data_IF_282749507567
#
_entry.id   IF_282749507567
#
_cell.length_a   1.000
_cell.length_b   1.000
_cell.length_c   1.000
_cell.angle_alpha   90.00
_cell.angle_beta   90.00
_cell.angle_gamma   90.00
#
_symmetry.space_group_name_H-M   'P 1'
#
loop_
_entity.id
_entity.type
_entity.pdbx_description
1 polymer ?
#
# COMPACT_ATOMS: atom_id res chain seq x y z
N UNK A 1 18.10 65.41 -20.17
CA UNK A 1 17.51 65.11 -21.20
C UNK A 1 17.12 64.26 -21.21
N UNK A 2 15.10 64.38 -20.43
CA UNK A 2 14.35 64.37 -21.26
C UNK A 2 13.74 62.90 -21.29
N UNK A 3 13.25 62.41 -21.29
CA UNK A 3 11.30 62.49 -20.69
C UNK A 3 10.54 61.27 -20.82
N UNK A 4 10.03 61.03 -19.47
CA UNK A 4 8.26 61.16 -19.47
C UNK A 4 7.55 59.97 -20.82
N UNK A 5 6.54 58.79 -20.20
CA UNK A 5 5.57 58.71 -19.97
C UNK A 5 4.93 57.59 -19.31
N UNK A 6 4.54 57.53 -18.54
CA UNK A 6 2.63 57.81 -18.30
C UNK A 6 1.77 57.58 -18.56
N UNK A 7 0.79 56.46 -17.91
CA UNK A 7 -1.00 56.22 -17.94
C UNK A 7 -0.56 54.67 -18.61
N UNK A 8 -1.93 54.13 -18.30
CA UNK A 8 -2.95 54.12 -17.50
C UNK A 8 -3.43 52.85 -16.66
N UNK A 9 -4.16 53.02 -16.13
CA UNK A 9 -5.14 52.38 -14.96
C UNK A 9 -6.25 51.79 -15.75
N UNK A 10 -6.69 50.09 -15.71
CA UNK A 10 -8.51 50.33 -16.29
C UNK A 10 -8.63 49.26 -14.83
N UNK A 11 -9.91 49.58 -13.98
CA UNK A 11 -10.18 49.11 -12.73
C UNK A 11 -11.74 48.74 -13.50
N UNK A 12 -11.83 47.13 -13.55
CA UNK A 12 -12.77 46.63 -13.81
C UNK A 12 -14.05 46.15 -12.61
N UNK A 13 -14.59 47.12 -12.33
CA UNK A 13 -15.68 46.64 -11.44
C UNK A 13 -16.50 45.26 -11.94
N UNK A 14 -16.23 44.11 -10.68
CA UNK A 14 -18.25 42.94 -11.72
C UNK A 14 -18.63 43.14 -10.05
N UNK A 15 -20.09 44.03 -10.29
CA UNK A 15 -21.09 44.26 -9.79
C UNK A 15 -21.75 41.93 -9.29
N UNK A 16 -21.31 41.94 -8.08
CA UNK A 16 -22.35 40.49 -7.68
C UNK A 16 -23.79 40.92 -7.78
N UNK A 17 -24.51 40.65 -8.67
CA UNK A 17 -25.61 40.42 -8.58
C UNK A 17 -26.45 39.41 -7.58
N UNK A 18 -26.72 39.53 -6.45
CA UNK A 18 -27.78 38.84 -5.40
C UNK A 18 -28.77 38.41 -5.99
N UNK A 19 -29.46 37.31 -6.84
CA UNK A 19 -30.73 36.68 -7.12
C UNK A 19 -31.07 35.91 -5.72
N UNK A 20 -31.90 36.90 -5.04
CA UNK A 20 -32.89 35.87 -3.94
C UNK A 20 -33.83 35.60 -4.83
N UNK A 21 -33.88 34.03 -4.74
CA UNK A 21 -34.94 33.13 -5.03
C UNK A 21 -35.80 32.97 -3.93
N UNK A 22 -36.88 33.33 -3.56
CA UNK A 22 -37.79 32.47 -3.00
C UNK A 22 -38.37 31.25 -2.69
N UNK A 23 -38.41 30.99 -1.52
CA UNK A 23 -38.20 29.35 -0.72
C UNK A 23 -40.15 29.83 -0.81
N UNK A 24 -40.17 28.65 -1.71
CA UNK A 24 -41.71 27.94 -2.01
C UNK A 24 -41.57 26.96 -1.09
N UNK A 25 -42.45 27.24 0.26
CA UNK A 25 -43.06 26.06 1.08
C UNK A 25 -43.64 24.76 0.09
N UNK A 26 -42.79 23.47 0.34
CA UNK A 26 -44.44 22.35 -0.98
C UNK A 26 -44.80 21.89 0.55
N UNK A 27 -45.81 21.96 0.83
CA UNK A 27 -46.92 21.45 1.70
C UNK A 27 -46.70 19.80 1.37
N UNK A 28 -46.88 18.77 2.34
CA UNK A 28 -46.82 17.83 2.16
C UNK A 28 -48.27 17.35 1.65
N UNK A 29 -48.97 16.66 0.58
CA UNK A 29 -49.69 16.18 0.69
C UNK A 29 -49.93 14.88 1.14
N UNK A 30 -50.75 13.99 1.99
CA UNK A 30 -51.00 12.92 2.52
C UNK A 30 -51.79 12.17 1.48
N UNK A 31 -51.04 11.14 0.71
CA UNK A 31 -51.53 10.38 0.00
C UNK A 31 -52.19 8.86 0.81
N UNK A 32 -53.59 8.83 0.08
CA UNK A 32 -53.80 7.76 0.78
C UNK A 32 -53.50 6.54 0.54
N UNK A 33 -54.18 5.87 1.86
CA UNK A 33 -52.90 4.12 2.65
C UNK A 33 -53.54 3.29 1.37
N UNK A 34 -52.43 2.86 1.27
CA UNK A 34 -51.92 1.78 0.55
C UNK A 34 -53.28 0.55 0.78
N UNK A 35 -54.31 -0.26 0.25
CA UNK A 35 -54.90 -2.00 0.12
C UNK A 35 -54.01 -2.75 1.08
N UNK A 36 -54.76 -3.20 1.81
CA UNK A 36 -53.82 -4.14 3.12
C UNK A 36 -53.64 -5.48 1.82
N UNK A 37 -53.16 -6.30 1.91
CA UNK A 37 -52.80 -7.48 0.91
C UNK A 37 -53.74 -8.74 1.80
N UNK A 38 -54.27 -9.55 0.41
CA UNK A 38 -55.24 -10.25 0.46
C UNK A 38 -54.22 -11.59 1.40
N UNK A 39 -54.40 -12.09 2.60
CA UNK A 39 -54.43 -12.76 3.65
C UNK A 39 -54.19 -14.51 2.53
N UNK A 40 -53.02 -14.76 2.76
CA UNK A 40 -52.44 -15.92 2.27
C UNK A 40 -53.15 -16.95 2.89
N UNK A 41 -53.86 -18.17 2.07
CA UNK A 41 -54.11 -19.36 2.68
C UNK A 41 -53.00 -20.66 3.44
N UNK A 42 -53.47 -20.88 4.56
CA UNK A 42 -52.49 -21.86 5.11
C UNK A 42 -52.47 -22.62 4.60
N UNK A 43 -51.05 -23.20 3.78
CA UNK A 43 -50.60 -24.39 2.88
C UNK A 43 -50.26 -25.56 4.30
N UNK A 44 -51.56 -26.56 4.62
CA UNK A 44 -51.49 -27.59 5.23
C UNK A 44 -50.05 -28.49 4.38
N UNK A 45 -48.78 -28.82 5.47
CA UNK A 45 -47.99 -29.50 5.07
C UNK A 45 -48.40 -30.65 5.33
N UNK A 46 -47.49 -31.87 4.08
CA UNK A 46 -48.03 -33.28 4.64
C UNK A 46 -47.07 -33.69 5.22
N UNK A 47 -47.29 -34.55 5.75
CA UNK A 47 -46.50 -35.65 6.75
C UNK A 47 -45.45 -35.88 6.25
N UNK A 48 -43.65 -35.55 6.45
CA UNK A 48 -42.79 -36.20 5.72
C UNK A 48 -42.70 -37.42 6.35
N UNK A 49 -42.80 -38.58 5.32
CA UNK A 49 -42.14 -39.91 5.49
C UNK A 49 -40.80 -39.79 5.84
N UNK A 50 -40.04 -40.53 6.81
CA UNK A 50 -38.84 -40.20 6.60
C UNK A 50 -37.96 -40.49 5.93
N UNK A 51 -37.07 -39.75 5.27
CA UNK A 51 -35.76 -40.28 4.08
C UNK A 51 -34.93 -41.11 4.90
N UNK A 52 -34.83 -42.62 4.30
CA UNK A 52 -33.45 -43.48 4.52
C UNK A 52 -32.20 -42.60 4.75
N UNK A 53 -31.41 -42.73 6.23
CA UNK A 53 -30.15 -41.99 6.42
C UNK A 53 -29.67 -42.37 4.99
N UNK A 54 -28.75 -41.10 4.47
CA UNK A 54 -27.50 -41.35 3.38
C UNK A 54 -26.71 -41.60 3.93
N UNK A 55 -25.94 -42.78 3.45
CA UNK A 55 -24.71 -42.95 4.28
C UNK A 55 -23.08 -42.39 4.18
N UNK A 56 -22.62 -41.98 5.22
CA UNK A 56 -21.84 -40.67 5.34
C UNK A 56 -20.59 -40.93 4.32
N UNK A 57 -20.42 -39.58 3.38
CA UNK A 57 -19.32 -39.32 3.23
C UNK A 57 -18.02 -39.55 3.60
N UNK A 58 -16.97 -40.50 2.96
CA UNK A 58 -16.05 -40.06 3.66
C UNK A 58 -15.08 -39.31 3.66
N UNK A 59 -14.90 -38.94 5.31
CA UNK A 59 -14.51 -37.87 5.20
C UNK A 59 -13.13 -37.14 4.29
N UNK A 60 -13.28 -35.90 3.27
CA UNK A 60 -12.09 -36.01 2.70
C UNK A 60 -11.10 -35.48 3.65
N UNK A 61 -9.71 -36.06 3.17
CA UNK A 61 -8.88 -35.98 3.92
C UNK A 61 -8.23 -34.54 4.04
N UNK A 62 -7.92 -33.59 5.15
CA UNK A 62 -7.75 -32.84 5.71
C UNK A 62 -6.70 -32.51 4.78
N UNK A 63 -6.29 -31.27 4.40
CA UNK A 63 -5.33 -30.07 3.57
C UNK A 63 -4.24 -30.54 4.84
N UNK A 64 -2.78 -30.93 4.43
CA UNK A 64 -2.14 -30.95 5.55
C UNK A 64 -1.95 -29.08 6.11
N UNK A 65 -1.72 -28.99 7.51
CA UNK A 65 -1.64 -28.00 8.12
C UNK A 65 -0.42 -27.58 7.42
N UNK A 66 -0.21 -26.25 6.90
CA UNK A 66 0.80 -25.61 6.79
C UNK A 66 1.83 -25.57 7.97
N UNK A 67 3.20 -25.66 8.21
CA UNK A 67 3.96 -25.27 9.37
C UNK A 67 3.35 -24.39 9.91
N UNK A 68 3.86 -24.57 11.24
CA UNK A 68 3.48 -23.11 11.95
C UNK A 68 4.80 -22.55 11.82
N UNK A 69 4.94 -21.26 11.79
CA UNK A 69 6.11 -20.27 11.04
C UNK A 69 7.14 -20.51 12.15
N UNK A 70 8.19 -20.50 12.27
CA UNK A 70 9.11 -20.98 13.07
C UNK A 70 8.81 -19.74 14.46
N UNK A 71 8.97 -20.40 15.13
CA UNK A 71 8.39 -19.18 16.67
C UNK A 71 9.74 -18.56 17.04
N UNK A 72 10.38 -17.76 15.85
CA UNK A 72 11.33 -16.80 15.98
C UNK A 72 10.60 -15.96 15.84
N UNK A 73 9.33 -15.83 14.91
CA UNK A 73 8.75 -14.80 14.84
C UNK A 73 7.76 -14.14 15.36
N UNK A 74 8.04 -14.14 17.22
CA UNK A 74 6.77 -14.11 17.45
C UNK A 74 7.57 -13.14 18.89
N UNK A 75 9.02 -12.73 18.55
CA UNK A 75 9.76 -12.81 20.07
C UNK A 75 10.56 -11.52 20.28
N UNK A 76 10.48 -10.21 19.25
CA UNK A 76 10.85 -8.87 19.37
C UNK A 76 10.79 -8.53 18.02
N UNK A 77 9.20 -8.08 17.65
CA UNK A 77 8.81 -6.82 17.43
C UNK A 77 8.48 -6.00 17.98
N UNK A 78 9.15 -4.53 18.00
CA UNK A 78 8.35 -3.96 18.72
C UNK A 78 6.55 -3.50 18.95
N UNK A 79 5.95 -3.75 19.81
CA UNK A 79 4.65 -3.50 19.79
C UNK A 79 4.36 -1.88 18.84
N UNK A 80 4.44 -1.35 18.04
CA UNK A 80 4.05 0.04 17.74
C UNK A 80 3.10 -0.60 16.53
N UNK A 81 1.68 -0.79 16.48
CA UNK A 81 1.35 -1.24 15.76
C UNK A 81 0.94 0.33 15.65
N UNK A 82 0.89 0.51 14.06
CA UNK A 82 0.99 2.20 13.36
C UNK A 82 -0.61 1.37 12.10
N UNK A 83 -1.81 1.57 12.51
CA UNK A 83 -2.67 1.46 11.18
C UNK A 83 -2.35 3.14 10.69
N UNK A 84 -2.11 2.54 8.91
CA UNK A 84 -2.50 3.41 8.22
C UNK A 84 -3.34 3.60 7.68
N UNK A 85 -4.26 4.60 7.70
CA UNK A 85 -5.82 4.20 6.94
C UNK A 85 -5.81 3.61 5.25
N UNK A 86 -6.93 3.66 4.79
CA UNK A 86 -6.83 3.40 3.21
C UNK A 86 -6.16 4.27 2.75
N UNK A 87 -5.42 5.65 2.99
CA UNK A 87 -4.56 6.33 2.03
C UNK A 87 -3.41 6.69 2.83
N UNK A 88 -2.68 7.81 1.80
CA UNK A 88 -2.11 8.69 2.59
C UNK A 88 -2.14 9.42 4.10
N UNK A 89 -1.37 9.42 5.34
CA UNK A 89 -1.72 10.35 6.35
C UNK A 89 -1.06 11.88 5.69
N UNK A 90 -2.10 12.83 5.81
CA UNK A 90 -1.62 14.47 5.63
C UNK A 90 -0.78 15.00 6.28
N UNK A 91 -0.78 14.33 7.96
CA UNK A 91 -0.41 14.91 9.03
C UNK A 91 -0.13 13.95 10.46
N UNK A 92 0.93 14.08 11.17
CA UNK A 92 1.21 13.41 12.53
C UNK A 92 -0.20 13.38 12.98
N UNK A 93 -1.12 13.78 12.98
CA UNK A 93 -2.43 13.68 13.87
C UNK A 93 -3.39 12.32 13.03
N UNK A 94 -3.15 11.80 11.83
CA UNK A 94 -3.72 11.00 11.05
C UNK A 94 -3.32 9.41 11.33
N UNK A 95 -1.62 9.41 12.14
CA UNK A 95 -0.79 8.45 12.52
C UNK A 95 -1.98 8.12 13.73
N UNK A 96 -1.78 6.22 13.52
CA UNK A 96 -2.53 5.95 14.72
C UNK A 96 -1.25 5.15 16.03
N UNK A 97 -0.31 6.19 16.10
CA UNK A 97 0.79 5.77 16.96
C UNK A 97 0.61 4.95 18.38
N UNK A 98 0.88 3.78 18.57
CA UNK A 98 0.90 3.23 19.73
C UNK A 98 2.24 2.41 20.58
N UNK A 99 2.97 2.87 21.43
CA UNK A 99 4.28 2.52 22.07
C UNK A 99 3.27 1.27 23.23
N UNK A 100 4.16 0.61 23.36
CA UNK A 100 3.44 -0.84 24.52
C UNK A 100 2.22 -0.72 25.20
N UNK A 101 1.03 -0.33 23.94
CA UNK A 101 -0.26 0.28 24.51
C UNK A 101 -0.82 1.32 24.74
N UNK A 102 0.47 2.34 24.96
CA UNK A 102 -0.01 3.58 25.53
C UNK A 102 -0.20 4.58 24.38
N UNK A 103 -0.67 5.48 24.43
CA UNK A 103 -0.99 6.77 23.43
C UNK A 103 0.24 7.44 23.60
N UNK A 104 1.24 7.82 22.99
CA UNK A 104 2.11 8.65 23.24
C UNK A 104 2.49 10.17 23.09
N UNK A 105 2.92 10.59 23.52
CA UNK A 105 3.02 12.01 23.28
C UNK A 105 3.25 12.55 21.85
N UNK A 106 3.07 13.28 20.99
CA UNK A 106 3.62 13.21 19.35
C UNK A 106 4.08 14.78 19.41
N UNK A 107 5.27 15.16 18.66
CA UNK A 107 5.61 16.27 18.49
C UNK A 107 6.43 16.08 17.08
N UNK A 108 5.66 17.31 16.33
CA UNK A 108 6.06 17.25 15.11
C UNK A 108 7.09 18.12 14.70
N UNK A 109 7.82 17.84 13.71
CA UNK A 109 9.50 18.57 13.13
C UNK A 109 9.43 18.71 11.53
N UNK A 110 9.29 19.61 11.20
CA UNK A 110 9.02 19.87 10.04
C UNK A 110 10.57 20.83 9.26
N UNK A 111 11.17 19.98 7.52
CA UNK A 111 11.99 20.60 7.22
C UNK A 111 11.45 20.81 4.87
N UNK A 112 12.07 21.55 4.90
CA UNK A 112 11.48 21.70 3.40
C UNK A 112 13.60 22.35 2.59
N UNK A 113 13.06 21.41 1.47
CA UNK A 113 14.42 21.47 0.75
C UNK A 113 13.73 21.76 -0.70
N UNK A 114 14.51 22.29 -1.73
CA UNK A 114 14.35 22.42 -2.61
C UNK A 114 14.57 21.47 -3.72
N UNK A 115 13.85 21.19 -4.87
CA UNK A 115 14.17 20.01 -6.13
C UNK A 115 15.88 20.48 -6.40
N UNK A 116 16.62 21.82 -6.37
CA UNK A 116 17.33 22.46 -7.58
C UNK A 116 18.27 21.99 -6.37
N UNK A 117 18.35 21.83 -4.78
CA UNK A 117 18.98 21.43 -3.88
C UNK A 117 19.59 19.82 -3.53
N UNK A 118 18.08 18.93 -4.01
CA UNK A 118 18.39 17.52 -3.96
C UNK A 118 17.95 16.89 -4.53
N UNK A 119 19.09 16.42 -5.95
CA UNK A 119 18.02 15.67 -7.42
C UNK A 119 17.40 14.07 -6.88
N UNK A 120 18.05 13.70 -5.64
CA UNK A 120 17.70 12.73 -5.21
C UNK A 120 17.35 12.78 -3.90
N UNK A 121 16.24 12.66 -3.00
CA UNK A 121 16.10 12.07 -1.86
C UNK A 121 16.60 10.94 -0.92
N UNK A 122 17.91 10.56 -0.09
CA UNK A 122 18.19 9.79 0.62
C UNK A 122 17.36 9.93 1.71
N UNK A 123 16.86 8.75 2.34
CA UNK A 123 16.33 8.65 3.86
C UNK A 123 17.22 8.12 4.24
N UNK A 124 18.60 7.58 5.51
CA UNK A 124 18.68 6.71 5.87
C UNK A 124 18.29 6.38 7.43
N UNK A 125 18.14 5.19 7.58
CA UNK A 125 18.01 3.74 8.46
C UNK A 125 17.28 4.59 9.29
N UNK A 126 15.57 4.32 9.14
CA UNK A 126 14.72 4.57 10.15
C UNK A 126 15.05 3.16 10.93
N UNK A 127 15.69 2.99 12.45
CA UNK A 127 15.50 2.27 13.15
C UNK A 127 14.20 1.66 13.30
N UNK A 128 13.17 2.62 13.94
CA UNK A 128 12.06 2.12 14.33
C UNK A 128 10.88 3.57 14.24
N UNK A 129 9.87 3.28 13.24
CA UNK A 129 9.12 4.01 13.09
C UNK A 129 8.99 3.27 11.27
N UNK A 130 8.15 4.23 10.64
CA UNK A 130 8.25 4.59 9.54
C UNK A 130 8.05 5.44 8.33
N UNK A 131 8.21 4.97 6.82
CA UNK A 131 8.13 6.49 6.35
C UNK A 131 6.80 6.14 5.37
N UNK A 132 6.52 7.20 5.11
CA UNK A 132 5.62 7.30 4.28
C UNK A 132 6.16 8.58 3.38
N UNK A 133 6.07 8.32 1.48
CA UNK A 133 6.37 8.89 0.70
C UNK A 133 4.92 9.18 -0.39
N UNK A 134 4.73 10.42 -0.43
CA UNK A 134 3.80 11.23 -1.01
C UNK A 134 4.33 11.98 -2.22
N UNK A 135 3.89 11.83 -3.54
CA UNK A 135 4.29 12.44 -4.92
C UNK A 135 3.08 13.93 -4.80
N UNK A 136 3.44 14.96 -4.75
CA UNK A 136 3.04 16.35 -4.60
C UNK A 136 3.33 17.21 -5.94
N UNK A 137 2.56 17.83 -6.93
CA UNK A 137 2.81 19.11 -7.73
C UNK A 137 3.71 20.34 -7.83
N UNK A 138 4.66 20.25 -6.83
CA UNK A 138 5.82 20.92 -6.02
C UNK A 138 6.94 20.60 -6.44
N UNK A 139 7.71 21.79 -7.07
CA UNK A 139 9.27 21.86 -6.71
C UNK A 139 9.83 21.71 -5.58
N UNK A 140 9.52 20.78 -4.62
CA UNK A 140 10.28 21.05 -3.42
C UNK A 140 9.99 19.54 -2.25
N UNK A 141 10.88 18.87 -2.14
CA UNK A 141 10.48 18.00 -0.60
C UNK A 141 9.81 19.05 0.53
N UNK A 142 9.22 18.39 1.13
CA UNK A 142 8.86 18.41 2.41
C UNK A 142 8.75 17.54 2.86
N UNK A 143 9.38 16.96 4.54
CA UNK A 143 9.88 16.16 5.49
C UNK A 143 9.49 16.49 6.90
N UNK A 144 8.27 16.00 7.04
CA UNK A 144 7.64 15.78 8.87
C UNK A 144 8.15 15.07 9.14
N UNK A 145 8.95 14.47 10.52
CA UNK A 145 8.74 13.78 11.80
C UNK A 145 7.87 13.80 12.88
N UNK A 146 7.17 12.68 12.22
CA UNK A 146 6.04 12.48 13.48
C UNK A 146 7.10 11.83 14.53
N UNK A 147 7.36 12.68 15.50
CA UNK A 147 7.86 11.81 16.78
C UNK A 147 7.17 11.47 17.96
N UNK A 148 7.04 10.74 18.45
CA UNK A 148 6.64 9.67 19.54
C UNK A 148 6.77 9.05 20.43
N UNK A 149 7.19 10.24 21.93
CA UNK A 149 7.08 9.13 22.97
C UNK A 149 6.14 9.24 24.22
N UNK A 150 6.26 7.89 24.94
CA UNK A 150 5.62 7.75 26.20
C UNK A 150 6.49 7.43 27.72
N UNK A 151 5.98 6.96 28.58
CA UNK A 151 6.49 7.46 29.86
C UNK A 151 6.27 8.54 30.56
N UNK A 152 7.08 8.71 31.58
CA UNK A 152 7.40 10.22 32.46
C UNK A 152 8.20 11.00 31.76
N UNK A 153 9.36 10.46 31.25
CA UNK A 153 10.52 11.44 30.05
C UNK A 153 9.87 11.52 28.98
N UNK A 154 9.04 11.68 28.32
CA UNK A 154 7.93 11.49 27.11
C UNK A 154 9.00 13.05 26.52
N UNK A 155 8.86 13.91 27.01
CA UNK A 155 9.09 15.04 26.84
C UNK A 155 10.60 15.27 26.53
N UNK A 156 11.34 15.17 27.56
CA UNK A 156 12.74 15.17 27.32
C UNK A 156 13.40 14.14 26.09
N UNK A 157 12.79 12.82 25.74
CA UNK A 157 12.93 11.99 24.39
C UNK A 157 12.59 12.76 23.73
N UNK A 158 11.43 13.28 23.30
CA UNK A 158 11.12 14.11 22.00
C UNK A 158 11.74 15.00 21.72
N UNK A 159 12.45 16.06 22.91
CA UNK A 159 13.65 16.68 22.54
C UNK A 159 14.97 16.67 22.23
N UNK A 160 15.20 15.35 22.57
CA UNK A 160 16.57 14.55 21.85
C UNK A 160 16.27 14.07 20.35
N UNK A 161 14.95 14.31 19.82
CA UNK A 161 15.10 13.05 18.92
C UNK A 161 15.51 14.59 17.67
N UNK A 162 16.26 14.42 16.64
CA UNK A 162 16.43 15.10 15.71
C UNK A 162 16.41 14.89 14.39
N UNK A 163 15.55 15.81 13.36
CA UNK A 163 15.75 15.81 12.36
C UNK A 163 16.59 16.25 11.27
N UNK A 164 17.47 15.59 10.90
CA UNK A 164 18.54 16.19 10.08
C UNK A 164 18.16 16.53 8.62
N UNK A 165 18.36 17.31 7.77
CA UNK A 165 17.73 17.23 6.29
C UNK A 165 19.03 18.76 5.99
N UNK A 166 19.72 17.54 4.87
CA UNK A 166 21.08 18.47 4.31
C UNK A 166 21.22 17.61 2.79
N UNK A 167 21.29 18.72 1.69
CA UNK A 167 21.62 18.34 0.83
C UNK A 167 21.23 16.64 -0.15
N UNK A 168 19.66 16.70 0.50
CA UNK A 168 18.99 15.72 -0.21
C UNK A 168 19.06 14.12 1.37
N UNK A 169 19.73 14.51 2.18
CA UNK A 169 20.22 13.27 3.03
C UNK A 169 19.47 13.48 4.01
N UNK A 170 18.59 12.56 4.07
CA UNK A 170 17.37 12.56 5.32
C UNK A 170 18.03 11.69 6.88
N UNK A 171 18.35 11.85 7.86
CA UNK A 171 18.56 11.65 8.84
C UNK A 171 17.58 11.80 10.17
N UNK A 172 17.21 10.72 11.46
CA UNK A 172 16.88 11.24 12.27
C UNK A 172 17.62 10.22 13.70
N UNK A 173 17.95 11.20 14.70
CA UNK A 173 18.66 11.22 15.44
C UNK A 173 18.15 10.96 16.65
N UNK A 174 17.79 10.19 17.65
CA UNK A 174 17.38 9.70 18.61
C UNK A 174 18.19 9.52 20.38
N UNK A 175 17.83 9.38 21.10
CA UNK A 175 18.30 8.58 22.58
C UNK A 175 18.77 7.16 22.46
N UNK A 176 20.25 7.13 22.54
CA UNK A 176 20.38 5.57 22.48
C UNK A 176 19.95 4.80 23.78
N UNK A 177 19.41 4.01 24.01
CA UNK A 177 19.09 2.85 24.83
C UNK A 177 17.26 4.11 25.84
N UNK A 178 16.52 2.84 25.13
CA UNK A 178 15.25 2.75 25.59
C UNK A 178 14.40 2.52 24.15
N UNK A 179 14.36 1.19 24.15
CA UNK A 179 14.21 0.43 22.70
C UNK A 179 12.70 0.40 22.44
N UNK A 180 11.49 0.69 23.35
CA UNK A 180 10.42 1.41 23.14
C UNK A 180 9.75 2.23 23.88
N UNK A 181 10.54 2.88 24.04
CA UNK A 181 9.95 4.45 24.50
C UNK A 181 9.44 5.75 23.97
N UNK A 182 10.16 5.33 22.54
CA UNK A 182 10.06 6.28 21.34
C UNK A 182 10.11 5.48 20.37
N UNK A 183 9.63 6.72 19.38
CA UNK A 183 9.33 6.19 17.61
C UNK A 183 9.41 7.31 16.76
N UNK A 184 9.51 7.40 15.95
CA UNK A 184 9.17 8.33 14.71
C UNK A 184 9.09 7.76 13.00
N UNK A 185 7.89 8.45 12.86
CA UNK A 185 7.27 8.28 11.32
C UNK A 185 7.76 9.55 10.45
N UNK A 186 8.23 9.21 9.71
CA UNK A 186 8.72 10.08 8.39
C UNK A 186 7.75 10.22 7.31
N UNK A 187 6.71 11.21 7.58
CA UNK A 187 6.31 11.77 5.96
C UNK A 187 6.89 12.73 5.30
N UNK A 188 6.87 12.10 4.21
CA UNK A 188 7.64 13.03 3.05
C UNK A 188 7.07 13.60 2.54
N UNK A 189 6.39 14.55 1.28
CA UNK A 189 6.08 15.03 0.51
C UNK A 189 7.44 15.38 -0.82
N UNK A 190 7.13 14.82 -2.05
CA UNK A 190 7.84 14.60 -3.33
C UNK A 190 7.47 15.16 -4.16
N UNK A 191 8.59 15.90 -5.31
CA UNK A 191 8.05 15.70 -6.12
C UNK A 191 7.76 14.63 -7.19
N UNK A 192 6.38 14.67 -7.79
CA UNK A 192 6.25 13.51 -8.57
C UNK A 192 7.32 12.92 -9.34
N UNK A 193 7.95 13.22 -10.04
CA UNK A 193 8.92 12.69 -10.81
C UNK A 193 10.29 12.89 -10.20
N UNK A 194 10.63 12.90 -8.63
CA UNK A 194 11.50 12.59 -7.96
C UNK A 194 12.45 11.37 -8.06
N UNK A 195 13.30 11.35 -7.81
CA UNK A 195 13.94 10.31 -7.20
C UNK A 195 14.06 9.56 -5.60
N UNK A 196 13.86 8.75 -5.13
CA UNK A 196 13.87 8.63 -3.85
C UNK A 196 14.64 7.24 -3.32
N UNK A 197 15.60 7.09 -2.27
CA UNK A 197 16.12 5.66 -1.57
C UNK A 197 15.66 6.08 -0.59
N UNK A 198 14.74 4.81 0.33
CA UNK A 198 14.75 4.39 1.29
C UNK A 198 15.32 3.44 1.86
N UNK A 199 15.99 3.47 3.02
CA UNK A 199 16.60 2.56 3.89
C UNK A 199 15.69 2.35 5.15
N UNK A 200 15.35 1.61 5.61
CA UNK A 200 14.46 1.13 7.15
C UNK A 200 14.65 -0.16 7.40
N UNK A 201 14.87 0.09 8.97
CA UNK A 201 15.16 -0.78 9.62
C UNK A 201 14.11 -2.31 10.40
N UNK A 202 12.86 -1.38 11.02
CA UNK A 202 11.99 -1.70 11.68
C UNK A 202 10.38 -0.77 11.68
N UNK A 203 9.83 -1.25 10.47
CA UNK A 203 8.54 -0.53 10.31
C UNK A 203 8.35 -0.36 8.77
N UNK A 204 6.60 -0.09 9.00
CA UNK A 204 6.50 0.39 7.73
C UNK A 204 7.24 1.75 6.41
N UNK A 205 6.88 0.90 5.19
CA UNK A 205 7.51 2.17 3.93
C UNK A 205 6.44 1.92 3.10
N UNK A 206 5.84 3.62 2.94
CA UNK A 206 4.54 3.19 1.76
C UNK A 206 5.08 4.68 0.96
N UNK A 207 4.74 4.32 -0.45
CA UNK A 207 4.86 5.23 -1.84
C UNK A 207 4.00 5.23 -2.40
N UNK A 208 2.76 6.92 -2.28
CA UNK A 208 1.88 6.98 -3.16
C UNK A 208 1.54 7.74 -4.26
N UNK A 209 1.71 7.81 -5.45
CA UNK A 209 2.08 8.84 -6.75
C UNK A 209 2.96 9.10 -6.90
N UNK A 210 3.81 8.72 -6.57
CA UNK A 210 5.42 8.52 -7.30
C UNK A 210 5.80 8.24 -8.46
N UNK A 211 6.15 9.01 -9.35
CA UNK A 211 6.58 8.68 -10.78
C UNK A 211 8.11 8.60 -11.18
N UNK A 212 9.05 8.97 -10.07
CA UNK A 212 10.19 9.15 -10.15
C UNK A 212 10.86 7.50 -9.88
N UNK A 213 12.07 7.54 -10.27
CA UNK A 213 13.03 6.22 -9.26
C UNK A 213 12.48 5.86 -7.89
N UNK A 214 12.11 5.00 -7.51
CA UNK A 214 12.34 4.81 -6.59
C UNK A 214 13.21 3.35 -5.87
N UNK A 215 13.94 3.09 -4.83
CA UNK A 215 14.96 2.02 -4.37
C UNK A 215 14.65 2.08 -3.16
N UNK A 216 14.40 0.74 -2.99
CA UNK A 216 14.19 0.96 -1.22
C UNK A 216 14.66 -0.66 -0.77
N UNK A 217 15.03 -0.74 0.58
CA UNK A 217 15.51 -1.73 1.48
C UNK A 217 14.79 -1.44 2.68
N UNK A 218 14.49 -2.24 3.10
CA UNK A 218 13.88 -2.82 4.38
C UNK A 218 14.24 -4.13 5.34
N UNK A 219 15.10 -4.22 6.44
CA UNK A 219 14.94 -5.38 6.75
C UNK A 219 13.61 -5.96 7.13
N UNK A 220 12.83 -4.94 8.33
CA UNK A 220 11.69 -5.69 8.57
C UNK A 220 10.53 -4.69 8.95
N UNK A 221 9.37 -5.54 7.85
CA UNK A 221 8.36 -4.31 7.94
C UNK A 221 7.53 -4.40 6.26
N UNK A 222 6.00 -4.29 6.53
CA UNK A 222 5.75 -4.26 5.10
C UNK A 222 6.11 -2.55 3.92
N UNK A 223 6.34 -2.99 2.81
CA UNK A 223 6.22 -2.42 1.75
C UNK A 223 5.36 -2.04 0.83
N UNK A 224 4.78 -0.75 0.65
CA UNK A 224 3.68 -0.70 -0.14
C UNK A 224 3.82 0.31 -1.30
N UNK A 225 3.17 -0.01 -2.97
CA UNK A 225 3.89 1.50 -3.65
C UNK A 225 2.19 1.30 -4.36
N UNK A 226 1.70 2.57 -4.42
CA UNK A 226 0.05 2.59 -4.82
C UNK A 226 0.22 3.79 -6.03
N UNK A 227 -0.60 3.41 -6.89
CA UNK A 227 -0.21 4.95 -8.10
C UNK A 227 0.94 4.84 -8.18
N UNK A 228 2.28 4.61 -8.21
CA UNK A 228 3.50 4.53 -8.57
C UNK A 228 3.90 3.96 -10.04
N UNK A 229 4.35 4.88 -10.83
CA UNK A 229 4.72 4.39 -12.10
C UNK A 229 6.25 4.23 -13.10
N UNK A 230 7.16 5.05 -12.13
CA UNK A 230 8.31 4.90 -12.51
C UNK A 230 8.89 3.66 -12.46
N UNK A 231 10.56 4.21 -12.13
CA UNK A 231 11.08 2.75 -12.03
C UNK A 231 11.47 2.57 -10.31
N UNK A 232 10.90 0.82 -10.13
CA UNK A 232 10.99 0.48 -8.37
C UNK A 232 11.95 -0.39 -8.33
N UNK A 233 12.90 -0.45 -7.11
CA UNK A 233 13.95 -1.59 -6.81
C UNK A 233 12.98 -1.89 -5.20
N UNK A 234 12.80 -2.44 -4.88
CA UNK A 234 12.07 -2.63 -3.66
C UNK A 234 12.71 -3.83 -3.17
N UNK A 235 13.48 -4.02 -2.23
CA UNK A 235 14.17 -5.52 -1.41
C UNK A 235 13.52 -5.41 0.27
N UNK A 236 12.90 -6.15 0.39
CA UNK A 236 12.53 -6.67 1.50
C UNK A 236 13.64 -8.18 2.03
N UNK A 237 13.89 -8.09 3.41
CA UNK A 237 13.90 -9.46 4.14
C UNK A 237 13.15 -10.06 4.68
N UNK A 238 12.34 -9.37 6.01
CA UNK A 238 11.37 -10.01 6.50
C UNK A 238 10.06 -9.03 6.41
N UNK A 239 9.13 -8.91 5.35
CA UNK A 239 8.06 -8.36 5.25
C UNK A 239 7.42 -8.75 4.34
N UNK A 240 6.16 -8.09 4.17
CA UNK A 240 5.32 -8.45 2.44
C UNK A 240 5.37 -7.30 1.87
N UNK A 241 5.58 -7.27 0.40
CA UNK A 241 5.60 -6.32 -0.77
C UNK A 241 4.59 -6.20 -1.22
N UNK A 242 3.63 -4.98 -1.65
CA UNK A 242 2.48 -4.95 -2.21
C UNK A 242 2.78 -3.59 -3.53
N UNK A 243 2.54 -4.03 -4.56
CA UNK A 243 1.74 -2.90 -5.78
C UNK A 243 0.45 -2.95 -6.15
N UNK A 244 0.20 -1.73 -6.15
CA UNK A 244 -0.50 -1.49 -6.60
C UNK A 244 -0.55 -0.45 -7.96
N UNK A 245 -0.83 -0.57 -9.38
CA UNK A 245 -1.00 0.48 -10.19
C UNK A 245 -0.57 0.04 -11.20
N UNK A 246 -0.74 0.90 -12.36
CA UNK A 246 -0.92 0.83 -14.01
C UNK A 246 0.49 0.71 -14.71
N UNK A 247 1.09 0.84 -14.06
CA UNK A 247 2.16 1.11 -15.09
C UNK A 247 4.15 0.82 -14.46
N UNK A 248 4.89 1.55 -14.97
CA UNK A 248 6.66 1.19 -14.39
C UNK A 248 7.11 0.21 -14.62
N UNK A 249 8.24 0.10 -14.31
CA UNK A 249 9.71 -0.69 -14.48
C UNK A 249 9.78 -1.31 -12.69
N UNK A 250 8.92 -1.83 -12.70
CA UNK A 250 9.24 -3.20 -11.04
C UNK A 250 9.87 -4.08 -10.71
N UNK A 251 10.68 -3.96 -9.44
CA UNK A 251 11.78 -5.22 -9.41
C UNK A 251 11.32 -5.12 -7.70
N UNK A 252 10.65 -6.40 -7.64
CA UNK A 252 10.05 -6.44 -6.24
C UNK A 252 10.69 -8.02 -5.83
N UNK A 253 11.68 -7.62 -4.99
CA UNK A 253 12.71 -9.16 -4.26
C UNK A 253 12.02 -9.25 -2.14
N UNK A 254 11.74 -10.03 -1.84
CA UNK A 254 11.75 -10.77 -0.55
C UNK A 254 12.29 -11.88 -0.32
N UNK A 255 12.65 -11.99 0.84
CA UNK A 255 13.81 -13.10 1.04
C UNK A 255 12.56 -14.04 2.23
N UNK A 256 11.84 -13.13 3.33
CA UNK A 256 10.63 -13.66 3.90
C UNK A 256 9.11 -13.36 3.90
N UNK A 257 8.42 -13.21 3.10
CA UNK A 257 6.55 -12.77 2.78
C UNK A 257 6.47 -12.99 1.81
N UNK A 258 5.16 -12.22 1.74
CA UNK A 258 4.27 -12.23 0.37
C UNK A 258 4.77 -11.46 -0.33
N UNK A 259 4.63 -11.38 -1.68
CA UNK A 259 4.67 -10.64 -2.49
C UNK A 259 2.84 -10.24 -3.36
N UNK A 260 2.15 -9.19 -3.44
CA UNK A 260 0.67 -8.97 -3.81
C UNK A 260 0.94 -8.19 -5.24
N UNK A 261 1.00 -8.36 -6.13
CA UNK A 261 0.95 -7.38 -7.35
C UNK A 261 -0.25 -6.92 -8.00
N UNK A 262 -1.16 -6.26 -7.42
CA UNK A 262 -2.13 -6.02 -8.30
C UNK A 262 -2.00 -4.91 -9.29
N UNK A 263 -2.85 -5.09 -10.66
CA UNK A 263 -2.43 -4.50 -11.82
C UNK A 263 -3.65 -4.06 -11.87
N UNK A 264 -3.70 -2.37 -12.50
CA UNK A 264 -5.06 -1.56 -12.83
C UNK A 264 -5.50 -1.99 -14.16
N UNK A 265 -6.55 -1.39 -14.55
CA UNK A 265 -6.73 -1.44 -15.78
C UNK A 265 -6.38 -1.08 -17.09
N UNK A 266 -5.39 0.00 -16.66
CA UNK A 266 -4.95 0.82 -17.82
C UNK A 266 -3.00 0.36 -17.65
N UNK A 267 -2.66 -0.97 -17.21
CA UNK A 267 -1.90 -1.52 -17.31
C UNK A 267 -0.85 -1.49 -18.71
N UNK A 268 0.35 -0.71 -18.73
CA UNK A 268 0.97 -0.04 -20.21
C UNK A 268 1.96 -1.54 -20.73
N UNK A 269 1.98 -2.31 -19.81
CA UNK A 269 2.74 -3.67 -20.71
C UNK A 269 4.12 -3.52 -20.06
N UNK A 270 4.60 -2.52 -18.96
CA UNK A 270 5.78 -1.95 -18.40
C UNK A 270 6.77 -3.65 -17.52
N UNK A 271 7.85 -3.54 -17.96
CA UNK A 271 8.80 -4.58 -17.34
C UNK A 271 8.21 -4.88 -15.86
N UNK A 272 7.82 -6.12 -15.30
CA UNK A 272 7.88 -6.98 -13.41
C UNK A 272 8.54 -7.91 -13.31
N UNK A 273 9.24 -8.05 -12.39
CA UNK A 273 9.99 -8.88 -11.90
C UNK A 273 9.43 -8.82 -10.49
N UNK A 274 8.71 -9.75 -10.17
CA UNK A 274 8.86 -10.50 -8.72
C UNK A 274 9.24 -12.18 -7.77
N UNK A 275 10.33 -11.49 -6.77
CA UNK A 275 10.76 -12.99 -7.30
C UNK A 275 10.60 -12.89 -5.27
N UNK A 276 10.36 -14.32 -4.54
CA UNK A 276 9.95 -14.50 -2.55
C UNK A 276 10.90 -15.45 -2.65
N UNK A 277 12.27 -15.24 -1.80
CA UNK A 277 12.46 -16.75 -1.56
C UNK A 277 11.15 -17.47 -0.93
N UNK A 278 11.27 -16.98 0.37
CA UNK A 278 9.99 -17.79 1.25
C UNK A 278 8.88 -16.74 1.75
N UNK A 279 7.75 -17.24 0.67
CA UNK A 279 6.67 -16.07 0.61
C UNK A 279 5.57 -16.65 -0.24
N UNK A 280 4.45 -16.65 -0.70
CA UNK A 280 3.36 -16.83 -1.17
C UNK A 280 3.77 -15.15 -2.35
N UNK A 281 2.87 -15.30 -4.11
CA UNK A 281 2.74 -14.78 -5.07
C UNK A 281 1.96 -14.84 -5.14
N UNK A 282 1.13 -13.75 -5.11
CA UNK A 282 0.09 -12.99 -5.73
C UNK A 282 -0.14 -12.49 -7.16
N UNK A 283 -0.59 -12.33 -7.69
CA UNK A 283 -0.98 -11.82 -9.06
C UNK A 283 -2.37 -11.41 -9.45
N UNK A 284 -2.65 -10.55 -9.34
CA UNK A 284 -3.97 -10.10 -9.73
C UNK A 284 -4.15 -8.99 -10.96
N UNK A 285 -5.00 -9.49 -11.81
CA UNK A 285 -4.85 -9.10 -13.46
C UNK A 285 -6.43 -8.31 -13.76
N UNK A 286 -6.54 -7.23 -14.34
CA UNK A 286 -7.40 -6.90 -14.43
C UNK A 286 -8.86 -7.60 -15.83
N UNK A 287 -9.42 -7.26 -16.07
CA UNK A 287 -10.43 -7.63 -17.01
C UNK A 287 -10.03 -7.34 -18.32
N UNK A 288 -9.91 -8.03 -19.07
CA UNK A 288 -8.71 -7.26 -20.58
C UNK A 288 -7.90 -7.24 -20.78
N UNK A 289 -6.72 -8.32 -19.68
CA UNK A 289 -5.48 -8.16 -19.92
C UNK A 289 -4.75 -8.72 -20.75
N UNK A 290 -4.01 -8.22 -21.44
CA UNK A 290 -3.12 -8.90 -22.72
C UNK A 290 -1.90 -8.93 -22.85
N UNK A 291 -1.15 -8.46 -21.84
CA UNK A 291 0.22 -8.37 -21.42
C UNK A 291 0.54 -9.92 -21.64
N UNK A 292 1.85 -10.28 -21.73
CA UNK A 292 2.73 -11.61 -22.03
C UNK A 292 3.09 -11.90 -20.32
N UNK A 293 2.70 -13.20 -19.39
CA UNK A 293 3.40 -13.41 -18.22
C UNK A 293 4.28 -14.36 -18.21
N UNK A 294 4.88 -15.21 -17.15
CA UNK A 294 5.58 -15.96 -16.76
C UNK A 294 5.33 -16.60 -15.23
N UNK A 295 4.96 -17.36 -14.47
CA UNK A 295 4.57 -17.29 -13.28
C UNK A 295 5.29 -18.83 -12.97
N UNK A 296 6.48 -19.10 -12.25
CA UNK A 296 7.29 -20.21 -11.89
C UNK A 296 7.57 -20.61 -10.43
N UNK A 297 7.25 -21.75 -9.97
CA UNK A 297 7.44 -22.26 -8.39
C UNK A 297 8.82 -23.44 -8.85
N UNK A 298 8.82 -23.65 -7.65
CA UNK A 298 9.50 -25.19 -7.77
C UNK A 298 8.92 -26.07 -7.58
N UNK A 299 9.05 -27.32 -7.83
CA UNK A 299 8.24 -28.72 -8.29
C UNK A 299 6.84 -28.81 -7.29
N UNK A 300 7.66 -28.41 -5.76
CA UNK A 300 6.49 -28.63 -4.28
C UNK A 300 5.61 -27.43 -4.18
N UNK A 301 5.95 -26.57 -4.94
CA UNK A 301 4.71 -25.45 -4.44
C UNK A 301 3.46 -25.52 -5.33
N UNK A 302 3.02 -25.17 -4.71
CA UNK A 302 1.40 -24.88 -5.03
C UNK A 302 0.91 -23.61 -6.50
N UNK A 303 0.63 -23.57 -7.58
CA UNK A 303 0.52 -23.00 -8.72
C UNK A 303 -1.16 -22.89 -9.01
N UNK A 304 -1.73 -21.91 -8.69
CA UNK A 304 -3.25 -21.89 -8.83
C UNK A 304 -3.55 -20.55 -9.84
N UNK A 305 -4.20 -20.62 -10.86
CA UNK A 305 -4.45 -19.98 -11.80
C UNK A 305 -6.28 -19.90 -12.26
N UNK A 306 -6.59 -18.62 -12.10
CA UNK A 306 -8.02 -18.64 -11.51
C UNK A 306 -8.98 -17.22 -12.25
N UNK A 307 -7.97 -16.59 -12.90
CA UNK A 307 -8.58 -15.30 -14.08
C UNK A 307 -9.05 -16.15 -15.01
N UNK A 308 -9.76 -14.63 -15.41
CA UNK A 308 -10.05 -15.30 -17.00
C UNK A 308 -8.89 -15.72 -18.40
N UNK A 309 -8.23 -14.75 -17.82
CA UNK A 309 -6.90 -15.35 -19.06
C UNK A 309 -6.30 -16.96 -18.95
N UNK A 310 -6.56 -17.08 -17.65
CA UNK A 310 -5.60 -18.82 -17.58
C UNK A 310 -6.75 -19.80 -18.40
N UNK A 311 -7.66 -19.73 -18.76
CA UNK A 311 -8.14 -20.79 -19.80
C UNK A 311 -7.43 -20.91 -21.29
N UNK A 312 -6.64 -19.50 -21.40
CA UNK A 312 -5.73 -19.67 -22.73
C UNK A 312 -4.00 -19.24 -22.68
N UNK A 313 -4.03 -19.96 -20.79
CA UNK A 313 -2.25 -19.97 -20.56
C UNK A 313 -1.82 -21.51 -20.45
N UNK A 314 -0.54 -21.35 -20.98
CA UNK A 314 0.29 -22.91 -21.00
C UNK A 314 0.41 -23.35 -19.70
N UNK A 315 0.23 -24.01 -19.36
CA UNK A 315 0.42 -25.18 -17.70
C UNK A 315 1.69 -26.37 -18.17
N UNK A 316 2.79 -26.03 -17.55
CA UNK A 316 3.77 -27.10 -17.45
C UNK A 316 4.11 -27.37 -16.08
N UNK A 317 3.84 -28.91 -15.61
CA UNK A 317 4.37 -29.03 -14.35
C UNK A 317 5.14 -30.56 -15.11
N UNK A 318 6.41 -30.13 -13.77
CA UNK A 318 7.40 -31.05 -14.21
C UNK A 318 8.05 -31.70 -12.70
N UNK A 319 8.96 -32.14 -12.29
CA UNK A 319 9.42 -32.61 -11.25
C UNK A 319 10.47 -30.76 -10.23
N UNK A 320 10.62 -30.67 -11.03
CA UNK A 320 11.60 -29.19 -10.80
C UNK A 320 10.49 -28.03 -10.71
N UNK A 321 9.71 -27.75 -11.61
CA UNK A 321 9.33 -26.67 -11.67
C UNK A 321 7.45 -26.77 -12.26
N UNK A 322 6.76 -25.98 -11.87
CA UNK A 322 5.51 -25.42 -12.17
C UNK A 322 5.45 -24.08 -12.45
N UNK A 323 5.09 -24.26 -13.93
CA UNK A 323 4.87 -22.68 -15.09
C UNK A 323 3.51 -22.46 -15.40
N UNK A 324 3.06 -21.49 -15.30
CA UNK A 324 2.14 -20.65 -16.13
C UNK A 324 2.74 -20.03 -17.16
N UNK A 325 2.17 -19.87 -18.58
CA UNK A 325 2.84 -18.65 -19.26
C UNK A 325 1.43 -18.39 -19.93
N UNK A 326 1.48 -17.19 -20.11
CA UNK A 326 0.19 -16.42 -20.84
C UNK A 326 1.18 -15.49 -22.00
N UNK A 327 0.34 -15.61 -23.28
CA UNK A 327 0.61 -14.19 -24.18
C UNK A 327 1.84 -15.03 -25.28
N UNK A 328 2.43 -13.93 -26.11
CA UNK A 328 3.46 -14.74 -27.29
C UNK A 328 4.57 -13.84 -27.08
N UNK A 329 5.98 -14.26 -27.02
CA UNK A 329 7.35 -13.53 -26.72
C UNK A 329 7.50 -13.92 -25.69
N UNK A 330 8.73 -13.18 -25.38
CA UNK A 330 9.29 -12.71 -23.82
C UNK A 330 8.37 -12.14 -22.96
N UNK A 331 7.87 -12.60 -22.24
CA UNK A 331 6.81 -12.45 -21.09
C UNK A 331 7.76 -11.29 -19.93
N UNK A 332 6.82 -9.67 -20.13
CA UNK A 332 6.88 -8.55 -19.42
C UNK A 332 6.57 -8.86 -18.14
N UNK A 333 5.81 -9.90 -17.52
CA UNK A 333 5.74 -10.10 -15.91
C UNK A 333 6.45 -11.24 -16.01
N UNK A 334 7.04 -11.53 -14.64
CA UNK A 334 8.20 -12.76 -14.29
C UNK A 334 7.58 -12.49 -12.87
N UNK A 335 7.28 -13.40 -12.26
CA UNK A 335 6.99 -13.99 -10.93
C UNK A 335 7.79 -15.42 -10.65
N UNK A 336 8.60 -15.53 -9.71
CA UNK A 336 8.90 -16.15 -9.29
C UNK A 336 9.14 -16.57 -8.04
N UNK A 337 8.96 -17.98 -7.12
CA UNK A 337 9.06 -18.03 -5.55
C UNK A 337 10.01 -20.06 -5.43
N UNK A 338 11.13 -19.67 -4.29
CA UNK A 338 11.36 -20.88 -4.08
C UNK A 338 10.25 -21.73 -3.64
N UNK A 339 9.69 -21.43 -2.45
CA UNK A 339 9.29 -21.91 -1.50
C UNK A 339 7.77 -21.04 -0.89
N UNK A 340 6.86 -21.24 -1.73
CA UNK A 340 5.51 -20.78 -1.18
C UNK A 340 4.52 -21.16 -2.89
N UNK A 341 2.91 -20.81 -2.52
CA UNK A 341 2.24 -20.85 -3.77
C UNK A 341 2.20 -19.68 -4.41
N UNK A 342 2.48 -19.89 -5.63
CA UNK A 342 1.69 -18.68 -6.48
C UNK A 342 0.33 -18.58 -7.28
N UNK A 343 -0.64 -17.74 -6.76
CA UNK A 343 -1.63 -17.34 -7.16
C UNK A 343 -2.05 -16.52 -8.61
N UNK A 344 -2.94 -16.54 -9.18
CA UNK A 344 -3.12 -15.50 -10.60
C UNK A 344 -4.79 -15.72 -10.55
N UNK A 345 -4.85 -14.13 -10.65
CA UNK A 345 -6.64 -14.20 -10.29
C UNK A 345 -6.95 -13.13 -10.65
N UNK A 346 -8.37 -12.73 -10.93
CA UNK A 346 -8.70 -11.22 -11.65
C UNK A 346 -9.16 -10.19 -10.28
#
# INVERSE_FOLDING_TARGET
>A
MKMHKVMATAAACFAYILLILPLTRVRAQTGPAAPEPPAVPALTMPILTAIPAVPATPAEPTAPVAPAAPGWASEHLPTGSTHWGDGPAADCSDLHIRLDDERPTIAAEERTVTKAEAAVLRVHEVENGGVQVQGWDKDAYSVTACKAAVGGDAARLLAEIKLAVQGGEVSVNGPHGGHNDWTVFLLIRTPRSADIEVTAHNGPVSFYSVDGKITTRATNGPISLKDCSGEADISAENGPISFSGNGGKLRLHTQNGPITVSLGSNWDGSELVADAVNGPLTLRVPSGFHSSFLVESNGHSPVSCHASICSAARKTWDDEHRRIEYGSGSPVIRLSTENGPISVAD
#
